data_IF_373305963471
#
_entry.id   IF_373305963471
#
_cell.length_a   1.000
_cell.length_b   1.000
_cell.length_c   1.000
_cell.angle_alpha   90.00
_cell.angle_beta   90.00
_cell.angle_gamma   90.00
#
_symmetry.space_group_name_H-M   'P 1'
#
loop_
_entity.id
_entity.type
_entity.pdbx_description
1 polymer ?
#
# COMPACT_ATOMS: atom_id res chain seq x y z
N UNK A 1 -7.79 -25.61 39.11
CA UNK A 1 -7.18 -23.90 39.40
C UNK A 1 -5.75 -23.89 40.75
N UNK A 2 -5.36 -24.80 41.98
CA UNK A 2 -5.18 -24.75 42.89
C UNK A 2 -3.70 -24.89 42.31
N UNK A 3 -3.48 -25.92 41.06
CA UNK A 3 -2.34 -26.70 40.61
C UNK A 3 -1.66 -25.81 40.05
N UNK A 4 -2.36 -24.79 39.20
CA UNK A 4 -1.75 -23.81 38.64
C UNK A 4 -0.97 -22.57 39.21
N UNK A 5 -1.49 -22.22 40.03
CA UNK A 5 -0.32 -21.28 41.03
C UNK A 5 0.89 -21.70 41.67
N UNK A 6 0.57 -23.36 41.82
CA UNK A 6 1.73 -23.78 42.55
C UNK A 6 2.83 -23.39 41.22
N UNK A 7 2.48 -23.77 40.09
CA UNK A 7 3.22 -24.19 39.13
C UNK A 7 3.88 -22.68 38.71
N UNK A 8 3.11 -21.41 38.54
CA UNK A 8 3.12 -20.27 38.83
C UNK A 8 4.20 -19.62 39.32
N UNK A 9 4.12 -20.02 41.06
CA UNK A 9 5.01 -20.03 41.64
C UNK A 9 6.04 -20.37 41.88
N UNK A 10 6.55 -21.70 41.04
CA UNK A 10 7.67 -22.10 41.17
C UNK A 10 8.33 -21.86 39.88
N UNK A 11 7.71 -21.29 38.66
CA UNK A 11 8.49 -20.73 37.80
C UNK A 11 8.81 -19.84 37.92
N UNK A 12 7.93 -18.76 38.63
CA UNK A 12 8.45 -17.36 39.42
C UNK A 12 9.62 -17.57 40.08
N UNK A 13 10.16 -18.12 40.87
CA UNK A 13 11.04 -18.43 42.00
C UNK A 13 12.29 -19.04 40.94
N UNK A 14 12.10 -20.18 40.06
CA UNK A 14 13.18 -19.70 39.14
C UNK A 14 14.09 -18.84 38.43
N UNK A 15 13.61 -17.69 37.91
CA UNK A 15 13.63 -16.28 37.46
C UNK A 15 14.70 -15.61 38.73
N UNK A 16 14.21 -16.09 39.67
CA UNK A 16 15.08 -15.20 41.03
C UNK A 16 16.30 -15.96 41.08
N UNK A 17 16.43 -17.05 41.12
CA UNK A 17 17.88 -17.37 41.32
C UNK A 17 18.60 -17.66 40.27
N UNK A 18 17.95 -17.72 38.67
CA UNK A 18 18.99 -17.44 37.90
C UNK A 18 19.21 -15.91 37.98
N UNK A 19 18.92 -14.76 38.67
CA UNK A 19 19.33 -13.60 38.80
C UNK A 19 20.41 -13.12 39.74
N UNK A 20 20.40 -13.80 41.03
CA UNK A 20 21.60 -13.84 41.47
C UNK A 20 23.38 -14.47 41.05
N UNK A 21 22.89 -15.60 40.26
CA UNK A 21 23.91 -16.44 39.68
C UNK A 21 24.76 -15.74 38.68
N UNK A 22 24.04 -14.98 37.83
CA UNK A 22 24.22 -13.41 36.78
C UNK A 22 25.52 -12.62 36.79
N UNK A 23 24.77 -12.02 38.33
CA UNK A 23 25.50 -11.01 38.91
C UNK A 23 26.95 -11.24 39.38
N UNK A 24 26.87 -12.35 40.20
CA UNK A 24 27.74 -12.80 40.33
C UNK A 24 29.29 -13.09 39.08
N UNK A 25 28.65 -13.85 38.46
CA UNK A 25 29.44 -13.79 37.12
C UNK A 25 29.91 -12.63 36.67
N UNK A 26 29.32 -11.75 36.23
CA UNK A 26 29.83 -10.49 35.76
C UNK A 26 30.92 -9.74 36.74
N UNK A 27 30.45 -9.64 37.98
CA UNK A 27 31.38 -9.21 38.92
C UNK A 27 33.04 -10.01 39.19
N UNK A 28 32.71 -11.24 39.18
CA UNK A 28 33.71 -11.88 38.91
C UNK A 28 35.13 -11.97 37.63
N UNK A 29 34.54 -11.79 36.44
CA UNK A 29 34.32 -11.64 35.07
C UNK A 29 35.33 -10.28 35.00
N UNK A 30 34.49 -9.00 36.11
CA UNK A 30 35.23 -7.83 36.50
C UNK A 30 36.20 -7.93 37.07
N UNK A 31 36.59 -8.47 37.64
CA UNK A 31 37.75 -8.78 39.05
C UNK A 31 38.76 -9.37 37.68
N UNK A 32 38.93 -10.30 37.30
CA UNK A 32 39.78 -10.60 36.24
C UNK A 32 40.08 -9.95 35.27
N UNK A 33 39.12 -9.26 34.78
CA UNK A 33 39.54 -7.91 34.23
C UNK A 33 40.59 -6.99 34.11
N UNK A 34 39.91 -6.34 35.77
CA UNK A 34 41.00 -5.89 36.46
C UNK A 34 42.27 -5.81 36.88
N UNK A 35 42.36 -7.26 37.28
CA UNK A 35 43.79 -7.63 37.30
C UNK A 35 44.61 -7.84 36.04
N UNK A 36 44.49 -7.55 35.01
CA UNK A 36 44.85 -7.80 34.25
C UNK A 36 44.98 -6.18 33.67
N UNK A 37 44.41 -5.06 34.08
CA UNK A 37 44.76 -3.81 33.85
C UNK A 37 43.75 -3.27 32.51
N UNK A 38 42.79 -3.91 32.40
CA UNK A 38 41.39 -3.93 31.41
C UNK A 38 40.48 -3.07 32.32
N UNK A 39 40.76 -1.27 32.17
CA UNK A 39 39.82 -1.04 33.77
C UNK A 39 38.47 -0.91 33.02
N UNK A 40 38.38 -0.21 32.21
CA UNK A 40 37.33 -0.18 31.39
C UNK A 40 36.01 -0.84 30.92
N UNK A 41 36.57 -2.33 30.81
CA UNK A 41 35.95 -3.39 30.25
C UNK A 41 35.46 -4.23 31.79
N UNK A 42 35.96 -3.75 33.12
CA UNK A 42 36.22 -4.48 34.52
C UNK A 42 35.22 -3.68 34.68
N UNK A 43 35.25 -2.30 34.97
CA UNK A 43 33.68 -1.21 35.14
C UNK A 43 32.81 -1.59 34.29
N UNK A 44 32.59 -1.67 33.16
CA UNK A 44 31.03 -2.28 32.47
C UNK A 44 31.09 -3.59 33.24
N UNK A 45 31.90 -4.62 33.33
CA UNK A 45 31.30 -6.13 34.06
C UNK A 45 30.33 -5.47 35.67
N UNK A 46 30.85 -4.21 36.20
CA UNK A 46 30.52 -4.12 37.24
C UNK A 46 29.48 -3.85 37.47
N UNK A 47 29.39 -2.75 36.37
CA UNK A 47 27.62 -2.02 36.10
C UNK A 47 26.80 -2.61 35.80
N UNK A 48 27.18 -3.79 34.91
CA UNK A 48 26.24 -5.69 34.58
C UNK A 48 26.02 -5.74 35.68
N UNK A 49 26.84 -6.49 36.59
CA UNK A 49 26.64 -7.01 37.99
C UNK A 49 25.10 -5.99 38.97
N UNK A 50 25.31 -4.74 38.65
CA UNK A 50 24.51 -3.96 39.19
C UNK A 50 23.59 -3.52 38.75
N UNK A 51 23.68 -3.92 37.80
CA UNK A 51 22.27 -3.92 36.37
C UNK A 51 21.06 -5.22 37.39
N UNK A 52 21.58 -6.43 37.43
CA UNK A 52 21.11 -7.65 37.57
C UNK A 52 20.65 -7.45 39.14
N UNK A 53 21.94 -6.86 40.27
CA UNK A 53 21.70 -6.48 41.18
C UNK A 53 22.19 -5.32 41.67
N UNK A 54 20.97 -4.56 42.27
CA UNK A 54 21.47 -3.20 42.27
C UNK A 54 21.91 -2.74 43.90
N UNK A 55 21.80 -4.33 44.95
CA UNK A 55 21.82 -4.12 46.16
C UNK A 55 23.52 -4.76 46.39
N UNK A 56 24.18 -5.09 44.95
CA UNK A 56 25.63 -6.10 45.19
C UNK A 56 26.39 -5.11 45.87
N UNK A 57 27.13 -4.93 47.05
CA UNK A 57 27.73 -3.99 47.66
C UNK A 57 29.38 -4.46 46.85
N UNK A 58 29.60 -5.57 46.85
CA UNK A 58 31.01 -5.22 46.16
C UNK A 58 31.06 -5.33 45.16
N UNK A 59 30.63 -5.70 43.84
CA UNK A 59 30.37 -4.38 42.75
C UNK A 59 30.64 -3.19 42.68
N UNK A 60 29.62 -2.55 43.78
CA UNK A 60 29.59 -1.21 43.89
C UNK A 60 30.70 -0.47 44.56
N UNK A 61 31.26 -1.25 45.44
CA UNK A 61 33.01 -0.78 45.72
C UNK A 61 33.67 -0.88 44.77
N UNK A 62 34.10 -1.97 43.92
CA UNK A 62 34.71 -2.11 43.12
C UNK A 62 34.60 -0.79 41.37
N UNK A 63 33.19 -0.91 41.27
CA UNK A 63 32.70 -0.15 40.37
C UNK A 63 33.44 1.51 40.63
N UNK A 64 33.60 2.01 42.02
CA UNK A 64 33.64 2.80 42.73
C UNK A 64 35.17 3.24 42.51
N UNK A 65 36.17 2.13 43.15
CA UNK A 65 37.57 2.52 42.85
C UNK A 65 37.89 2.03 41.03
N UNK A 66 37.55 1.31 40.44
CA UNK A 66 38.08 1.10 38.80
C UNK A 66 37.00 2.52 37.84
N UNK A 67 36.04 2.87 38.43
CA UNK A 67 35.11 3.88 37.58
C UNK A 67 35.94 5.12 37.92
N UNK A 68 36.79 5.44 39.16
CA UNK A 68 37.33 6.70 39.09
C UNK A 68 38.62 6.62 38.06
N UNK A 69 39.08 5.15 37.76
CA UNK A 69 40.38 5.22 37.05
C UNK A 69 39.88 5.64 35.79
N UNK A 70 38.51 4.92 35.39
CA UNK A 70 38.68 4.82 33.72
C UNK A 70 38.03 6.37 33.77
N UNK A 71 37.60 7.76 34.03
CA UNK A 71 37.35 8.78 34.16
C UNK A 71 38.49 9.64 33.68
N UNK A 72 39.59 8.98 34.79
CA UNK A 72 40.85 9.93 34.95
C UNK A 72 41.29 9.54 33.48
N UNK A 73 41.79 7.99 33.46
CA UNK A 73 42.19 7.52 32.00
C UNK A 73 41.62 8.69 30.75
N UNK A 74 40.29 8.80 30.95
CA UNK A 74 39.73 9.32 29.39
C UNK A 74 40.00 10.94 29.66
N UNK A 75 39.93 11.70 30.38
CA UNK A 75 40.64 13.15 30.62
C UNK A 75 42.11 13.19 30.31
N UNK A 76 42.69 12.11 30.96
CA UNK A 76 44.20 11.82 30.42
C UNK A 76 44.29 12.10 29.29
N UNK A 77 43.42 10.96 28.44
CA UNK A 77 43.25 10.79 26.82
C UNK A 77 42.99 12.25 26.24
N UNK A 78 42.04 12.78 26.97
CA UNK A 78 41.80 14.32 26.39
C UNK A 78 42.74 15.32 26.10
N UNK A 79 43.60 15.47 27.30
CA UNK A 79 44.42 16.33 27.24
C UNK A 79 45.60 15.57 26.67
N UNK A 80 45.89 14.49 26.49
CA UNK A 80 47.34 14.31 25.11
C UNK A 80 46.91 14.51 23.64
N UNK A 81 45.76 14.18 23.47
CA UNK A 81 44.73 15.29 22.16
C UNK A 81 44.99 16.56 22.11
N UNK A 82 44.34 17.10 23.22
CA UNK A 82 44.39 18.52 22.90
C UNK A 82 46.01 19.22 22.60
N UNK A 83 47.09 18.70 23.38
CA UNK A 83 49.14 19.00 23.55
C UNK A 83 48.98 18.17 22.39
N UNK A 84 48.44 17.30 21.61
CA UNK A 84 48.59 16.67 20.09
C UNK A 84 48.38 17.61 19.30
N UNK A 85 47.56 18.54 19.20
CA UNK A 85 46.14 19.21 18.25
C UNK A 85 45.18 18.39 17.53
N UNK A 86 45.07 17.26 18.36
CA UNK A 86 43.76 16.60 17.62
C UNK A 86 42.56 16.67 18.21
N UNK A 87 41.74 17.97 17.72
CA UNK A 87 40.58 18.66 18.17
C UNK A 87 39.84 17.47 18.39
N UNK A 88 39.14 16.60 17.05
CA UNK A 88 38.21 15.70 17.24
C UNK A 88 38.31 14.94 18.46
N UNK A 89 39.43 14.19 18.60
CA UNK A 89 39.69 13.29 19.62
C UNK A 89 39.72 14.05 20.91
N UNK A 90 40.09 14.57 20.95
CA UNK A 90 39.98 15.50 22.27
C UNK A 90 38.50 15.60 23.13
N UNK A 91 37.80 16.09 21.85
CA UNK A 91 35.91 16.34 21.88
C UNK A 91 35.39 15.13 22.76
N UNK A 92 35.90 14.11 21.73
CA UNK A 92 35.36 12.47 22.07
C UNK A 92 35.54 12.35 23.25
N UNK A 93 36.71 12.21 23.59
CA UNK A 93 37.56 11.71 24.86
C UNK A 93 36.84 12.42 25.64
N UNK A 94 37.04 13.78 26.21
CA UNK A 94 36.20 14.66 26.66
C UNK A 94 34.57 14.02 27.39
N UNK A 95 33.45 13.96 25.85
CA UNK A 95 32.31 13.74 26.07
C UNK A 95 32.26 12.26 26.92
N UNK A 96 33.11 11.20 26.37
CA UNK A 96 33.13 9.59 26.67
C UNK A 96 33.40 9.77 28.36
N UNK A 97 34.27 10.69 28.79
CA UNK A 97 34.47 10.83 30.68
C UNK A 97 33.60 11.40 31.15
N UNK A 98 32.92 12.40 30.69
CA UNK A 98 31.26 13.02 30.99
C UNK A 98 30.30 11.62 30.94
N UNK A 99 30.03 11.19 29.86
CA UNK A 99 28.81 10.02 29.95
C UNK A 99 29.53 8.91 30.99
N UNK A 100 30.73 8.73 30.78
CA UNK A 100 31.09 7.98 32.00
C UNK A 100 30.45 8.17 33.53
N UNK A 101 30.89 9.53 33.31
CA UNK A 101 30.54 9.79 34.89
C UNK A 101 29.21 9.87 35.27
N UNK A 102 28.11 10.46 33.96
CA UNK A 102 26.98 10.27 34.10
C UNK A 102 26.28 9.07 34.41
N UNK A 103 27.00 7.55 34.01
CA UNK A 103 26.42 6.47 34.26
C UNK A 103 26.81 6.40 35.41
N UNK A 104 28.34 6.36 35.90
CA UNK A 104 28.62 6.34 37.61
C UNK A 104 27.82 6.86 38.58
N UNK A 105 27.50 7.89 38.42
CA UNK A 105 26.37 9.26 39.03
C UNK A 105 24.84 8.22 39.24
N UNK A 106 24.14 7.54 38.15
CA UNK A 106 23.37 6.50 38.10
C UNK A 106 23.34 5.72 39.09
N UNK A 107 24.46 5.34 39.81
CA UNK A 107 24.53 4.27 40.79
C UNK A 107 25.29 5.29 42.26
N UNK A 108 24.73 6.39 42.54
CA UNK A 108 25.45 7.34 42.94
C UNK A 108 26.63 7.50 42.94
N UNK A 109 27.65 6.69 42.52
CA UNK A 109 28.81 7.52 42.26
C UNK A 109 29.65 8.17 41.93
N UNK A 110 30.21 9.53 42.79
CA UNK A 110 30.59 11.03 41.92
C UNK A 110 31.92 11.28 41.92
N UNK A 111 31.76 10.94 40.61
CA UNK A 111 33.75 11.47 40.36
C UNK A 111 33.44 12.80 39.83
N UNK A 112 34.53 13.30 40.61
CA UNK A 112 35.11 15.16 40.36
C UNK A 112 35.39 14.94 38.99
N UNK A 113 34.95 16.38 38.01
CA UNK A 113 35.76 16.72 36.88
C UNK A 113 37.30 17.30 37.54
N UNK A 114 38.56 17.20 36.61
CA UNK A 114 39.32 17.42 37.70
C UNK A 114 39.42 19.27 37.37
N UNK A 115 40.13 20.11 37.33
CA UNK A 115 39.84 21.42 37.68
C UNK A 115 40.50 21.95 35.91
N UNK A 116 39.81 23.01 35.52
CA UNK A 116 40.11 23.39 34.27
C UNK A 116 39.83 22.85 32.84
N UNK A 117 39.77 21.41 33.04
CA UNK A 117 39.07 20.80 31.87
C UNK A 117 38.26 21.34 31.26
N UNK A 118 37.15 22.09 32.01
CA UNK A 118 35.90 22.14 30.98
C UNK A 118 36.23 23.35 30.39
N UNK A 119 36.86 24.38 30.79
CA UNK A 119 37.60 25.45 30.02
C UNK A 119 38.32 25.27 28.84
N UNK A 120 38.92 24.40 29.17
CA UNK A 120 39.90 24.17 27.81
C UNK A 120 38.85 23.18 27.00
N UNK A 121 38.05 22.17 27.27
CA UNK A 121 37.14 21.41 26.27
C UNK A 121 36.50 23.02 25.46
N UNK A 122 35.63 24.01 26.23
CA UNK A 122 34.87 24.87 25.46
C UNK A 122 36.23 25.80 24.53
N UNK A 123 37.47 25.91 25.24
CA UNK A 123 38.78 26.35 23.78
C UNK A 123 38.73 25.72 22.73
N UNK A 124 38.87 23.94 23.29
CA UNK A 124 38.93 23.15 21.97
C UNK A 124 37.58 23.03 21.06
N UNK A 125 36.61 22.96 21.64
CA UNK A 125 35.50 22.63 21.14
C UNK A 125 35.17 23.64 20.18
N UNK A 126 35.31 25.17 20.64
CA UNK A 126 35.53 26.59 20.12
C UNK A 126 36.57 26.52 18.63
N UNK A 127 37.79 26.15 18.79
CA UNK A 127 38.33 25.98 17.88
C UNK A 127 37.81 24.77 16.44
N UNK A 128 37.55 23.77 17.10
CA UNK A 128 37.36 22.88 15.95
C UNK A 128 35.62 23.43 15.25
N UNK A 129 35.10 23.73 16.02
CA UNK A 129 33.63 24.30 15.39
C UNK A 129 33.73 25.22 14.35
N UNK A 130 35.12 26.38 14.70
CA UNK A 130 35.75 26.96 13.79
C UNK A 130 36.20 26.57 12.33
N UNK A 131 37.04 25.89 12.06
CA UNK A 131 38.02 24.73 11.50
C UNK A 131 36.68 24.08 10.87
N UNK A 132 36.28 23.58 10.78
CA UNK A 132 34.74 22.57 10.16
C UNK A 132 33.43 24.16 9.61
N UNK A 133 33.46 24.89 10.17
CA UNK A 133 32.75 25.92 9.66
C UNK A 133 33.54 26.81 8.55
N UNK A 134 34.71 26.75 8.95
CA UNK A 134 35.45 27.37 7.24
C UNK A 134 35.48 26.21 6.21
N UNK A 135 35.80 24.93 6.46
CA UNK A 135 35.78 23.79 5.23
C UNK A 135 34.80 24.01 5.04
N UNK A 136 33.56 23.65 6.03
CA UNK A 136 32.15 23.65 5.33
C UNK A 136 32.06 24.85 4.64
N UNK A 137 32.12 26.19 4.22
CA UNK A 137 31.95 27.30 3.45
C UNK A 137 33.28 27.06 2.18
N UNK A 138 34.12 26.48 2.57
CA UNK A 138 34.92 26.34 1.54
C UNK A 138 34.98 25.38 0.58
N UNK A 139 33.97 24.72 0.81
CA UNK A 139 33.86 23.05 0.08
C UNK A 139 32.33 23.37 -0.36
N UNK A 140 31.46 24.34 0.08
CA UNK A 140 30.29 24.94 -0.79
C UNK A 140 30.72 25.51 -1.59
N UNK A 141 31.82 26.62 -1.52
CA UNK A 141 32.24 27.22 -2.48
C UNK A 141 33.28 26.68 -3.58
N UNK A 142 33.38 25.45 -3.56
CA UNK A 142 33.93 24.62 -4.51
C UNK A 142 33.06 23.77 -5.27
N UNK A 143 31.91 23.82 -4.96
CA UNK A 143 30.54 22.98 -5.34
C UNK A 143 30.91 21.29 -4.68
N UNK A 144 31.57 21.23 -3.62
CA UNK A 144 31.89 20.24 -2.96
C UNK A 144 31.02 19.46 -1.66
N UNK A 145 29.71 19.53 -2.51
CA UNK A 145 28.50 19.39 -1.70
C UNK A 145 28.71 18.26 -0.41
N UNK A 146 28.80 17.36 -0.26
CA UNK A 146 28.95 16.45 0.30
C UNK A 146 30.08 16.71 1.29
N UNK A 147 31.14 17.40 1.20
CA UNK A 147 32.51 17.54 1.72
C UNK A 147 31.56 18.30 2.66
N UNK A 148 30.93 19.70 2.32
CA UNK A 148 29.96 20.61 3.23
C UNK A 148 29.10 19.48 4.15
N UNK A 149 28.02 18.96 3.53
CA UNK A 149 27.50 18.46 4.18
C UNK A 149 28.08 17.67 5.87
N UNK A 150 28.84 16.69 5.32
CA UNK A 150 30.03 16.15 6.37
C UNK A 150 30.21 17.22 7.41
N UNK A 151 31.02 18.25 7.28
CA UNK A 151 31.42 19.08 8.13
C UNK A 151 30.35 20.11 8.59
N UNK A 152 29.43 20.15 8.23
CA UNK A 152 28.36 21.16 8.80
C UNK A 152 27.37 19.98 9.62
N UNK A 153 27.20 19.16 9.48
CA UNK A 153 26.30 18.21 10.15
C UNK A 153 27.18 17.45 11.52
N UNK A 154 28.58 17.88 11.19
CA UNK A 154 29.09 17.48 12.45
C UNK A 154 29.14 18.69 13.74
N UNK A 155 29.29 19.98 13.16
CA UNK A 155 28.75 21.10 13.52
C UNK A 155 27.21 20.85 14.25
N UNK A 156 26.20 21.09 13.69
CA UNK A 156 25.15 20.52 14.25
C UNK A 156 24.94 19.48 15.27
N UNK A 157 25.83 18.47 15.19
CA UNK A 157 25.54 17.49 16.44
C UNK A 157 26.33 17.86 17.35
N UNK A 158 27.05 19.02 17.58
CA UNK A 158 28.36 19.42 18.20
C UNK A 158 27.29 21.06 19.04
N UNK A 159 27.21 21.49 18.48
CA UNK A 159 26.24 22.99 18.43
C UNK A 159 25.30 23.55 17.43
N UNK A 160 24.22 22.82 17.90
CA UNK A 160 23.43 23.34 16.62
C UNK A 160 22.89 24.67 16.59
N UNK A 161 22.76 25.26 17.10
CA UNK A 161 23.12 26.85 17.08
C UNK A 161 24.57 27.97 16.68
N UNK A 162 25.05 26.82 16.31
CA UNK A 162 26.22 28.01 15.87
C UNK A 162 26.45 28.66 14.48
N UNK A 163 26.58 29.83 14.81
CA UNK A 163 26.44 31.10 13.39
C UNK A 163 25.40 30.32 13.28
N UNK A 164 25.59 30.39 11.36
CA UNK A 164 24.36 30.32 9.74
C UNK A 164 24.60 28.88 9.90
N UNK A 165 25.54 27.77 10.49
CA UNK A 165 25.92 26.54 9.91
C UNK A 165 23.91 25.69 9.47
N UNK A 166 23.14 25.66 10.05
CA UNK A 166 21.67 25.35 9.60
C UNK A 166 21.29 26.01 8.01
N UNK A 167 21.73 27.12 7.96
CA UNK A 167 21.32 28.18 6.84
C UNK A 167 22.38 27.32 5.53
N UNK A 168 23.68 27.02 6.12
CA UNK A 168 25.00 26.65 4.84
C UNK A 168 23.96 25.07 4.69
N UNK A 169 24.11 24.31 5.40
CA UNK A 169 23.40 23.09 5.11
C UNK A 169 22.81 23.08 4.55
N UNK A 170 21.66 24.01 4.61
CA UNK A 170 20.17 24.01 3.88
C UNK A 170 21.11 24.11 2.45
N UNK A 171 21.56 25.07 2.20
CA UNK A 171 22.42 25.25 0.63
C UNK A 171 23.13 23.68 0.41
N UNK A 172 23.68 23.46 0.98
CA UNK A 172 24.89 22.54 0.28
C UNK A 172 23.78 20.95 0.13
N UNK A 173 22.94 20.59 0.94
CA UNK A 173 21.56 19.76 1.00
C UNK A 173 20.99 20.68 -0.76
N UNK A 174 20.23 21.76 -0.31
CA UNK A 174 19.18 22.42 -1.63
C UNK A 174 20.01 22.09 -2.86
N UNK A 175 21.30 22.93 -3.11
CA UNK A 175 21.92 23.35 -4.77
C UNK A 175 21.82 21.88 -5.41
N UNK A 176 22.57 21.45 -4.88
CA UNK A 176 22.66 19.97 -6.00
C UNK A 176 21.43 19.41 -6.57
N UNK A 177 20.43 19.40 -5.56
CA UNK A 177 18.57 18.94 -6.10
C UNK A 177 18.53 19.53 -6.77
N UNK A 178 18.39 20.97 -6.53
CA UNK A 178 17.91 22.30 -7.46
C UNK A 178 18.40 22.22 -8.77
N UNK A 179 19.82 22.35 -8.72
CA UNK A 179 20.58 21.83 -10.08
C UNK A 179 19.87 20.52 -10.80
N UNK A 180 19.54 19.68 -10.64
CA UNK A 180 19.33 18.11 -10.84
C UNK A 180 17.08 18.78 -11.22
N UNK A 181 16.51 19.10 -10.54
CA UNK A 181 15.52 19.44 -10.97
C UNK A 181 15.52 20.41 -12.33
N UNK A 182 16.12 21.57 -12.35
CA UNK A 182 16.48 22.61 -13.10
C UNK A 182 16.89 21.64 -14.54
N UNK A 183 17.82 21.21 -14.49
CA UNK A 183 18.35 19.81 -15.90
C UNK A 183 17.18 19.44 -16.18
N UNK A 184 16.60 19.24 -15.29
CA UNK A 184 15.53 17.95 -16.35
C UNK A 184 14.29 18.92 -16.84
N UNK A 185 14.43 20.01 -15.96
CA UNK A 185 13.05 21.20 -16.83
C UNK A 185 13.94 21.77 -18.21
N UNK A 186 14.73 21.94 -17.98
CA UNK A 186 15.81 22.55 -19.64
C UNK A 186 15.94 21.26 -20.41
N UNK A 187 15.82 20.31 -20.14
CA UNK A 187 15.42 19.11 -21.00
C UNK A 187 14.05 18.85 -21.27
N UNK A 188 13.16 19.68 -20.59
CA UNK A 188 11.32 19.40 -20.79
C UNK A 188 11.39 18.82 -20.11
N UNK A 189 11.87 18.06 -19.70
CA UNK A 189 11.79 16.67 -19.06
C UNK A 189 10.57 17.20 -17.69
N UNK A 190 9.22 18.05 -18.25
CA UNK A 190 8.56 18.62 -17.47
C UNK A 190 8.31 17.68 -15.89
N UNK A 191 7.76 16.29 -16.61
CA UNK A 191 7.14 15.44 -15.41
C UNK A 191 7.80 15.16 -14.13
N UNK A 192 9.35 15.09 -14.87
CA UNK A 192 10.64 14.48 -14.05
C UNK A 192 11.07 15.54 -13.09
N UNK A 193 11.05 16.88 -13.22
CA UNK A 193 11.43 18.07 -12.95
C UNK A 193 10.70 18.44 -11.86
N UNK A 194 9.05 18.61 -12.20
CA UNK A 194 8.30 18.81 -11.21
C UNK A 194 8.48 17.43 -9.74
N UNK A 195 8.69 16.23 -9.93
CA UNK A 195 9.07 14.99 -8.96
C UNK A 195 10.38 16.21 -8.23
N UNK A 196 11.15 16.17 -9.17
CA UNK A 196 12.57 16.55 -8.46
C UNK A 196 12.18 17.35 -7.28
N UNK A 197 11.44 18.90 -8.12
CA UNK A 197 11.28 20.07 -6.99
C UNK A 197 10.63 19.67 -5.71
N UNK A 198 9.72 18.85 -5.94
CA UNK A 198 8.66 18.29 -4.69
C UNK A 198 9.96 17.33 -3.91
N UNK A 199 10.55 16.94 -4.65
CA UNK A 199 11.99 16.34 -3.59
C UNK A 199 12.75 16.98 -2.67
N UNK A 200 13.42 18.26 -3.50
CA UNK A 200 14.05 19.45 -2.72
C UNK A 200 13.26 19.77 -2.07
N UNK A 201 11.59 20.41 -1.92
CA UNK A 201 11.05 21.08 -1.32
C UNK A 201 10.83 19.87 0.16
N UNK A 202 10.69 18.98 -0.21
CA UNK A 202 10.37 18.13 0.88
C UNK A 202 11.84 18.06 1.83
N UNK A 203 12.92 18.15 1.39
CA UNK A 203 14.39 17.82 2.31
C UNK A 203 14.54 19.34 2.67
N UNK A 204 14.20 20.55 2.22
CA UNK A 204 15.10 21.89 2.97
C UNK A 204 14.14 23.22 2.64
N UNK A 205 12.52 22.68 2.19
CA UNK A 205 11.72 23.79 2.10
C UNK A 205 11.66 24.12 0.62
N UNK A 206 10.60 25.49 0.25
CA UNK A 206 11.22 26.69 -1.07
C UNK A 206 12.44 26.83 -0.91
N UNK A 207 13.10 26.43 -2.32
CA UNK A 207 14.98 26.64 -2.51
C UNK A 207 14.64 27.58 -3.96
N UNK A 208 15.22 28.97 -3.86
CA UNK A 208 15.49 29.72 -4.88
C UNK A 208 14.48 29.88 -5.42
N UNK A 209 14.18 29.56 -6.86
CA UNK A 209 12.91 30.18 -7.44
C UNK A 209 11.80 28.34 -7.20
N UNK A 210 12.47 27.07 -6.80
CA UNK A 210 12.01 26.15 -6.75
C UNK A 210 10.57 26.33 -6.59
N UNK A 211 9.85 26.87 -5.88
CA UNK A 211 8.09 26.93 -6.14
C UNK A 211 7.67 27.16 -7.72
N UNK A 212 8.41 28.25 -7.97
CA UNK A 212 7.86 28.86 -9.26
C UNK A 212 8.51 27.97 -10.26
N UNK A 213 8.96 27.32 -10.68
CA UNK A 213 9.78 26.13 -11.80
C UNK A 213 8.69 25.26 -11.14
N UNK A 214 8.59 24.50 -10.41
CA UNK A 214 7.47 23.55 -9.76
C UNK A 214 5.93 23.80 -10.87
N UNK A 215 5.75 24.44 -10.24
CA UNK A 215 4.55 25.34 -10.82
C UNK A 215 4.22 25.08 -12.49
N UNK A 216 5.23 25.65 -12.93
CA UNK A 216 5.40 25.53 -14.24
C UNK A 216 5.87 23.95 -15.16
N UNK A 217 6.78 23.19 -14.25
CA UNK A 217 6.60 22.24 -14.79
C UNK A 217 5.45 21.37 -14.37
N UNK A 218 5.22 21.69 -13.52
CA UNK A 218 3.23 21.16 -13.86
C UNK A 218 2.29 21.47 -14.85
N UNK A 219 2.49 22.53 -15.28
CA UNK A 219 1.62 23.35 -16.01
C UNK A 219 1.97 22.60 -17.62
N UNK A 220 3.39 22.73 -17.79
CA UNK A 220 3.81 22.17 -19.20
C UNK A 220 3.58 20.80 -18.99
N UNK A 221 3.66 19.66 -18.09
CA UNK A 221 3.80 18.78 -17.88
C UNK A 221 2.18 17.93 -17.89
N UNK A 222 1.19 19.04 -18.40
CA UNK A 222 0.04 18.65 -18.21
C UNK A 222 -0.36 18.26 -19.47
N UNK A 223 -1.68 17.17 -19.20
CA UNK A 223 -2.38 16.57 -20.73
C UNK A 223 -3.44 16.62 -20.51
N UNK A 224 -3.69 17.89 -21.55
CA UNK A 224 -5.39 17.84 -21.74
C UNK A 224 -5.55 16.90 -22.31
N UNK A 225 -7.24 16.57 -21.65
CA UNK A 225 -7.51 15.18 -22.67
C UNK A 225 -8.96 15.89 -22.57
N UNK A 226 -9.75 16.17 -24.05
CA UNK A 226 -11.25 16.29 -24.04
C UNK A 226 -12.22 14.64 -24.32
N UNK A 227 -13.08 14.64 -23.60
CA UNK A 227 -13.99 13.45 -23.63
C UNK A 227 -15.37 14.04 -24.88
N UNK A 228 -15.27 13.09 -26.04
CA UNK A 228 -16.32 14.03 -26.56
C UNK A 228 -17.67 12.96 -26.00
N UNK A 229 -18.92 13.43 -27.01
CA UNK A 229 -20.41 12.62 -26.69
C UNK A 229 -20.16 11.32 -27.69
N UNK A 230 -20.25 10.94 -26.99
CA UNK A 230 -20.06 9.09 -27.31
C UNK A 230 -21.60 8.63 -27.89
N UNK A 231 -21.01 7.83 -29.45
CA UNK A 231 -22.14 7.67 -30.18
C UNK A 231 -22.64 6.53 -29.41
N UNK A 232 -24.00 6.08 -29.81
CA UNK A 232 -24.87 4.78 -29.48
C UNK A 232 -25.91 4.27 -30.75
N UNK A 233 -25.54 3.13 -30.90
CA UNK A 233 -25.81 2.37 -32.12
C UNK A 233 -26.87 1.53 -31.91
N UNK A 234 -27.14 1.58 -30.44
CA UNK A 234 -28.19 0.58 -29.91
C UNK A 234 -29.51 1.19 -29.49
N UNK A 235 -30.88 0.33 -29.15
CA UNK A 235 -32.09 0.41 -28.97
C UNK A 235 -31.99 1.00 -27.68
N UNK A 236 -30.80 1.15 -26.70
CA UNK A 236 -31.15 1.35 -25.68
C UNK A 236 -30.21 2.90 -25.24
N UNK A 237 -31.31 4.42 -25.20
CA UNK A 237 -30.70 5.46 -24.82
C UNK A 237 -30.16 5.62 -23.75
N UNK A 238 -30.08 6.80 -23.33
CA UNK A 238 -28.44 7.56 -22.04
C UNK A 238 -27.32 6.70 -21.76
N UNK A 239 -26.91 5.34 -22.62
CA UNK A 239 -25.53 4.62 -22.52
C UNK A 239 -24.36 4.89 -22.87
N UNK A 240 -24.31 6.59 -23.74
CA UNK A 240 -23.14 7.15 -24.24
C UNK A 240 -22.66 7.72 -22.95
N UNK A 241 -23.70 8.87 -22.56
CA UNK A 241 -23.54 9.40 -21.04
C UNK A 241 -23.37 9.15 -20.35
N UNK A 242 -24.01 7.68 -19.84
CA UNK A 242 -23.11 6.50 -18.80
C UNK A 242 -22.14 6.42 -19.04
N UNK A 243 -21.43 6.08 -19.86
CA UNK A 243 -20.14 5.84 -20.07
C UNK A 243 -19.30 6.31 -20.51
N UNK A 244 -19.78 7.62 -20.58
CA UNK A 244 -18.72 9.19 -20.72
C UNK A 244 -18.65 9.30 -19.51
N UNK A 245 -19.52 9.50 -18.61
CA UNK A 245 -19.81 10.06 -17.20
C UNK A 245 -18.87 8.58 -16.59
N UNK A 246 -18.99 7.58 -16.70
CA UNK A 246 -17.82 6.39 -15.71
C UNK A 246 -16.41 6.23 -16.21
N UNK A 247 -16.49 6.74 -16.88
CA UNK A 247 -14.95 6.87 -17.65
C UNK A 247 -13.78 8.10 -17.26
N UNK A 248 -14.66 9.31 -17.76
CA UNK A 248 -14.54 10.60 -16.67
C UNK A 248 -14.26 10.61 -15.29
N UNK A 249 -15.18 10.11 -14.42
CA UNK A 249 -14.98 9.86 -13.22
C UNK A 249 -13.85 8.68 -12.58
N UNK A 250 -13.96 7.72 -13.44
CA UNK A 250 -12.35 6.75 -13.42
C UNK A 250 -11.09 7.59 -13.41
N UNK A 251 -11.02 8.23 -14.60
CA UNK A 251 -10.17 9.02 -15.01
C UNK A 251 -9.33 9.91 -13.80
N UNK A 252 -10.84 10.54 -13.43
CA UNK A 252 -10.54 11.45 -12.12
C UNK A 252 -10.12 11.16 -11.13
N UNK A 253 -10.54 9.91 -10.60
CA UNK A 253 -9.98 9.20 -9.78
C UNK A 253 -8.40 8.44 -9.39
N UNK A 254 -7.74 8.61 -10.54
CA UNK A 254 -6.05 8.55 -10.61
C UNK A 254 -5.91 9.43 -9.74
N UNK A 255 -6.21 10.53 -9.67
CA UNK A 255 -5.33 11.70 -9.23
C UNK A 255 -4.17 12.16 -9.53
N UNK A 256 -4.24 11.97 -11.11
CA UNK A 256 -3.11 12.60 -11.70
C UNK A 256 -2.74 13.83 -11.97
N UNK A 257 -1.69 14.59 -11.42
CA UNK A 257 -1.60 16.21 -11.67
C UNK A 257 -1.30 16.35 -12.88
N UNK A 258 -0.94 15.14 -13.87
CA UNK A 258 -0.71 15.79 -15.07
C UNK A 258 -1.55 15.78 -15.83
N UNK A 259 -3.14 14.62 -15.34
CA UNK A 259 -4.63 14.79 -16.46
C UNK A 259 -5.10 16.00 -16.09
N UNK A 260 -5.36 16.40 -17.07
CA UNK A 260 -6.42 17.66 -17.12
C UNK A 260 -7.34 17.41 -18.39
N UNK A 261 -8.31 16.95 -17.58
CA UNK A 261 -9.83 16.79 -18.41
C UNK A 261 -10.37 18.14 -18.79
N UNK A 262 -10.86 18.34 -19.84
CA UNK A 262 -11.59 19.16 -20.61
C UNK A 262 -12.82 18.94 -20.77
N UNK A 263 -13.91 20.17 -19.79
CA UNK A 263 -15.22 20.01 -19.55
C UNK A 263 -16.04 20.31 -21.24
N UNK A 264 -16.78 19.37 -21.54
CA UNK A 264 -17.60 18.99 -22.65
C UNK A 264 -18.40 20.23 -23.09
N UNK A 265 -18.86 21.35 -22.10
CA UNK A 265 -19.32 22.80 -22.28
C UNK A 265 -18.55 23.64 -23.06
N UNK A 266 -17.31 23.78 -22.99
CA UNK A 266 -16.23 24.43 -23.61
C UNK A 266 -16.13 23.75 -25.73
N UNK A 267 -16.66 22.45 -25.52
CA UNK A 267 -16.53 21.65 -26.73
C UNK A 267 -17.84 21.85 -27.95
N UNK A 268 -19.04 22.44 -27.11
CA UNK A 268 -20.42 22.77 -27.86
C UNK A 268 -19.99 23.60 -28.50
N UNK A 269 -19.16 24.23 -29.15
CA UNK A 269 -19.03 25.41 -30.48
C UNK A 269 -18.88 24.46 -31.50
N UNK A 270 -18.09 23.06 -31.49
CA UNK A 270 -18.14 22.36 -32.43
C UNK A 270 -18.89 21.43 -33.60
N UNK A 271 -18.89 21.99 -34.59
CA UNK A 271 -20.06 21.12 -35.24
C UNK A 271 -19.82 20.03 -35.93
N UNK A 272 -20.62 19.16 -36.09
CA UNK A 272 -20.67 17.82 -36.33
C UNK A 272 -20.01 17.47 -37.89
N UNK A 273 -19.16 18.58 -38.54
CA UNK A 273 -18.98 19.02 -39.98
C UNK A 273 -17.39 19.17 -39.82
N UNK A 274 -16.88 19.56 -38.25
CA UNK A 274 -15.07 20.44 -38.03
C UNK A 274 -15.28 18.44 -37.20
N UNK A 275 -16.04 17.99 -36.87
CA UNK A 275 -15.85 16.08 -35.73
C UNK A 275 -15.70 15.44 -37.01
N UNK A 276 -16.81 15.82 -38.47
CA UNK A 276 -15.99 14.71 -39.35
C UNK A 276 -14.53 14.91 -40.03
N UNK A 277 -14.43 16.17 -40.09
CA UNK A 277 -12.88 16.86 -40.65
C UNK A 277 -12.28 16.13 -40.36
N UNK A 278 -11.79 15.93 -38.98
CA UNK A 278 -11.02 15.45 -37.63
C UNK A 278 -10.84 13.88 -37.57
N UNK A 279 -11.45 13.06 -38.68
CA UNK A 279 -12.29 11.68 -38.79
C UNK A 279 -11.54 11.46 -40.32
N UNK A 280 -11.04 12.61 -40.92
CA UNK A 280 -9.56 12.29 -42.37
C UNK A 280 -10.67 11.86 -43.22
N UNK A 281 -11.85 12.37 -43.56
CA UNK A 281 -13.57 12.33 -44.61
C UNK A 281 -13.29 13.97 -45.65
N UNK A 282 -12.82 14.61 -45.24
CA UNK A 282 -12.60 16.20 -45.61
C UNK A 282 -11.67 17.63 -45.62
N UNK A 283 -11.29 18.16 -46.13
CA UNK A 283 -10.13 19.46 -46.87
C UNK A 283 -9.35 19.76 -45.60
N UNK A 284 -8.10 20.15 -46.30
CA UNK A 284 -7.33 20.93 -44.90
C UNK A 284 -7.31 22.62 -44.58
N UNK A 285 -8.30 23.00 -45.27
CA UNK A 285 -8.50 24.71 -44.65
C UNK A 285 -9.91 24.68 -43.70
N UNK A 286 -10.50 23.51 -42.93
CA UNK A 286 -11.32 23.03 -41.60
C UNK A 286 -10.69 22.82 -40.20
N UNK A 287 -9.17 21.83 -40.90
CA UNK A 287 -7.95 21.93 -39.63
C UNK A 287 -7.54 23.01 -38.61
N UNK A 288 -8.15 24.19 -39.13
CA UNK A 288 -7.31 25.33 -38.69
C UNK A 288 -8.20 25.88 -37.31
N UNK A 289 -9.56 26.05 -37.85
CA UNK A 289 -10.39 26.23 -36.51
C UNK A 289 -10.25 25.33 -35.64
N UNK A 290 -10.57 24.06 -35.75
CA UNK A 290 -10.29 23.31 -34.65
C UNK A 290 -9.65 23.17 -33.36
N UNK A 291 -8.55 24.83 -33.29
CA UNK A 291 -7.24 25.40 -32.56
C UNK A 291 -8.42 26.30 -30.91
N UNK A 292 -9.68 26.06 -31.47
CA UNK A 292 -10.55 26.39 -30.46
C UNK A 292 -10.98 25.51 -29.21
N UNK A 293 -10.31 24.47 -29.06
CA UNK A 293 -9.98 23.65 -27.76
C UNK A 293 -9.01 23.96 -27.26
N UNK A 294 -9.05 24.67 -26.27
CA UNK A 294 -8.34 25.84 -25.37
C UNK A 294 -7.46 24.67 -24.56
N UNK A 295 -6.82 24.17 -24.66
CA UNK A 295 -5.33 23.07 -23.71
C UNK A 295 -5.83 21.70 -24.27
N UNK A 296 -6.64 21.27 -25.08
CA UNK A 296 -6.79 19.82 -24.94
C UNK A 296 -5.72 19.40 -25.85
N UNK A 297 -4.58 18.46 -25.83
CA UNK A 297 -3.78 17.56 -27.10
C UNK A 297 -4.19 16.47 -26.87
N UNK A 298 -5.23 15.69 -26.98
CA UNK A 298 -5.89 14.56 -27.58
C UNK A 298 -7.79 14.84 -27.01
N UNK A 299 -8.16 13.91 -28.08
CA UNK A 299 -9.77 13.37 -28.07
C UNK A 299 -10.03 12.30 -28.04
N UNK A 300 -10.91 11.33 -26.81
CA UNK A 300 -11.11 10.36 -26.35
C UNK A 300 -12.73 10.75 -27.48
N UNK A 301 -13.05 9.81 -28.23
CA UNK A 301 -14.06 9.25 -28.88
C UNK A 301 -14.69 7.84 -28.83
N UNK A 302 -15.68 7.39 -28.49
CA UNK A 302 -16.09 6.18 -28.38
C UNK A 302 -17.88 6.33 -29.10
N UNK A 303 -18.02 4.90 -29.17
CA UNK A 303 -19.17 4.31 -29.80
C UNK A 303 -19.70 3.11 -29.17
N UNK A 304 -21.37 2.95 -28.96
CA UNK A 304 -21.66 1.82 -28.54
C UNK A 304 -22.22 1.06 -29.11
N UNK A 305 -21.68 0.71 -30.01
CA UNK A 305 -21.81 -0.64 -31.16
C UNK A 305 -22.95 -1.37 -31.44
N UNK A 306 -22.57 -2.47 -29.81
CA UNK A 306 -24.19 -3.55 -29.96
C UNK A 306 -24.34 -3.84 -28.63
N UNK A 307 -25.76 -3.81 -28.50
CA UNK A 307 -26.05 -4.27 -27.14
C UNK A 307 -27.33 -5.67 -27.40
N UNK A 308 -26.84 -6.56 -27.35
CA UNK A 308 -27.71 -8.12 -27.20
C UNK A 308 -28.07 -8.85 -25.94
N UNK A 309 -29.22 -9.00 -25.51
CA UNK A 309 -29.86 -9.63 -24.57
C UNK A 309 -30.58 -10.55 -25.20
N UNK A 310 -30.27 -12.03 -24.44
CA UNK A 310 -31.00 -13.21 -24.75
C UNK A 310 -30.99 -14.00 -23.80
N UNK A 311 -32.45 -13.92 -23.45
CA UNK A 311 -33.27 -14.95 -22.20
C UNK A 311 -33.51 -16.08 -23.10
N UNK A 312 -33.33 -17.56 -22.18
CA UNK A 312 -34.07 -18.49 -22.82
C UNK A 312 -35.71 -18.65 -22.04
N UNK A 313 -36.29 -19.58 -22.76
CA UNK A 313 -37.49 -20.00 -22.67
C UNK A 313 -37.58 -20.61 -20.79
N UNK A 314 -38.28 -20.59 -20.13
CA UNK A 314 -38.19 -21.04 -18.80
C UNK A 314 -38.40 -22.53 -19.65
N UNK A 315 -37.74 -23.47 -19.32
CA UNK A 315 -37.82 -24.84 -19.40
C UNK A 315 -37.92 -25.89 -17.79
N UNK A 316 -39.25 -25.97 -18.14
CA UNK A 316 -39.49 -26.83 -16.58
C UNK A 316 -39.65 -28.34 -17.19
N UNK A 317 -39.17 -29.09 -16.63
CA UNK A 317 -38.82 -30.58 -16.67
C UNK A 317 -39.76 -32.05 -15.66
N UNK A 318 -40.74 -32.46 -15.69
CA UNK A 318 -41.20 -33.01 -14.83
C UNK A 318 -40.43 -34.49 -14.33
N UNK A 319 -40.20 -34.98 -13.30
CA UNK A 319 -39.17 -35.79 -12.67
C UNK A 319 -39.55 -37.37 -11.72
N UNK A 320 -39.53 -38.29 -11.99
CA UNK A 320 -40.41 -38.96 -11.05
C UNK A 320 -39.44 -39.28 -9.54
N UNK A 321 -40.21 -38.82 -8.26
CA UNK A 321 -39.50 -39.02 -7.02
C UNK A 321 -40.86 -39.77 -6.19
N UNK A 322 -39.98 -39.83 -4.76
CA UNK A 322 -41.11 -40.28 -3.76
C UNK A 322 -41.34 -39.31 -2.69
N UNK A 323 -42.31 -39.24 -1.98
CA UNK A 323 -42.41 -38.53 -0.56
C UNK A 323 -42.09 -39.96 0.35
N UNK A 324 -41.20 -39.64 1.40
CA UNK A 324 -41.20 -40.65 2.09
C UNK A 324 -41.98 -40.68 3.24
N UNK A 325 -42.70 -41.35 4.13
CA UNK A 325 -43.24 -41.21 5.57
C UNK A 325 -43.49 -42.41 6.12
N UNK A 326 -42.95 -41.81 7.42
CA UNK A 326 -42.62 -42.64 8.95
C UNK A 326 -44.32 -43.82 8.88
N UNK A 327 -44.52 -44.75 9.44
CA UNK A 327 -45.70 -45.54 9.65
C UNK A 327 -44.85 -46.59 10.20
N UNK A 328 -45.79 -46.48 11.68
CA UNK A 328 -45.38 -47.88 12.45
C UNK A 328 -45.96 -48.96 12.23
N UNK A 329 -45.12 -50.22 11.85
CA UNK A 329 -45.26 -51.67 11.57
C UNK A 329 -45.13 -52.36 12.57
N UNK A 330 -45.99 -53.54 13.23
CA UNK A 330 -45.91 -54.27 13.87
C UNK A 330 -45.15 -55.76 13.10
N UNK A 331 -43.66 -55.82 13.65
CA UNK A 331 -43.28 -56.87 13.35
C UNK A 331 -43.38 -58.34 13.37
N UNK A 332 -42.71 -59.25 12.94
CA UNK A 332 -43.68 -60.53 12.89
C UNK A 332 -43.28 -61.35 14.60
N UNK A 333 -42.73 -60.52 15.81
CA UNK A 333 -42.09 -60.98 17.23
C UNK A 333 -43.02 -59.77 17.72
N UNK A 334 -44.17 -58.68 17.44
CA UNK A 334 -44.70 -57.92 18.10
C UNK A 334 -44.17 -56.71 18.67
N UNK A 335 -43.13 -56.62 18.02
CA UNK A 335 -42.36 -54.82 18.52
C UNK A 335 -42.58 -53.73 17.30
N UNK A 336 -43.13 -52.73 17.74
CA UNK A 336 -43.29 -51.83 16.91
C UNK A 336 -42.29 -51.07 16.14
N UNK A 337 -42.13 -51.25 15.06
CA UNK A 337 -41.23 -50.73 14.61
C UNK A 337 -41.65 -49.61 13.48
N UNK A 338 -40.21 -48.35 13.41
CA UNK A 338 -40.65 -47.47 12.32
C UNK A 338 -40.13 -47.59 11.48
N UNK A 339 -41.32 -47.58 9.97
CA UNK A 339 -40.90 -47.87 8.94
C UNK A 339 -41.04 -47.11 7.53
N UNK A 340 -40.35 -46.77 6.96
CA UNK A 340 -40.84 -45.64 5.48
C UNK A 340 -40.84 -46.16 4.82
N UNK A 341 -42.33 -45.56 4.46
CA UNK A 341 -42.90 -46.15 3.24
C UNK A 341 -43.09 -44.45 2.22
N UNK A 342 -43.24 -44.85 1.03
CA UNK A 342 -42.71 -44.25 -0.31
C UNK A 342 -43.62 -43.98 -0.97
N UNK A 343 -44.39 -42.84 -1.28
CA UNK A 343 -45.63 -42.73 -2.41
C UNK A 343 -44.94 -42.18 -3.79
N UNK A 344 -44.94 -41.96 -4.67
CA UNK A 344 -44.84 -41.74 -6.09
C UNK A 344 -45.39 -40.33 -6.12
N UNK A 345 -44.53 -39.54 -6.37
CA UNK A 345 -45.11 -37.98 -6.92
C UNK A 345 -44.11 -37.36 -8.03
N UNK A 346 -44.25 -36.03 -8.74
CA UNK A 346 -43.94 -35.86 -9.12
C UNK A 346 -43.44 -34.64 -8.72
N UNK A 347 -41.92 -34.26 -9.13
CA UNK A 347 -41.49 -32.63 -9.04
C UNK A 347 -40.73 -32.10 -10.37
N UNK A 348 -40.41 -30.90 -10.23
CA UNK A 348 -40.08 -30.54 -11.24
C UNK A 348 -39.04 -29.78 -11.60
N UNK A 349 -37.73 -30.08 -12.63
CA UNK A 349 -36.47 -29.57 -13.00
C UNK A 349 -36.60 -28.47 -13.32
N UNK A 350 -36.19 -27.29 -13.40
CA UNK A 350 -36.69 -25.99 -13.90
C UNK A 350 -35.20 -25.06 -14.23
N UNK A 351 -35.09 -24.95 -15.27
CA UNK A 351 -33.56 -24.40 -15.91
C UNK A 351 -33.96 -23.11 -16.66
N UNK A 352 -33.49 -21.92 -16.80
CA UNK A 352 -33.32 -20.86 -17.46
C UNK A 352 -31.87 -20.03 -17.51
N UNK A 353 -31.66 -19.34 -18.66
CA UNK A 353 -30.33 -18.94 -18.82
C UNK A 353 -30.67 -17.30 -18.83
N UNK A 354 -30.07 -16.22 -19.29
CA UNK A 354 -29.86 -14.90 -20.03
C UNK A 354 -28.29 -14.79 -19.82
N UNK A 355 -28.40 -14.00 -21.09
CA UNK A 355 -26.93 -13.40 -21.62
C UNK A 355 -27.00 -11.96 -22.21
N UNK A 356 -25.85 -11.14 -21.66
CA UNK A 356 -26.31 -10.06 -22.29
C UNK A 356 -24.60 -9.93 -22.75
N UNK A 357 -24.47 -9.12 -24.43
CA UNK A 357 -23.27 -9.28 -24.50
C UNK A 357 -23.13 -7.94 -25.41
N UNK A 358 -22.49 -6.63 -24.98
CA UNK A 358 -22.14 -6.14 -25.38
C UNK A 358 -20.75 -5.38 -26.32
N UNK A 359 -20.85 -4.64 -27.19
CA UNK A 359 -19.57 -3.67 -27.52
C UNK A 359 -19.31 -2.71 -27.65
N UNK A 360 -17.91 -1.74 -27.17
CA UNK A 360 -17.92 -0.95 -27.13
C UNK A 360 -16.28 -0.26 -27.59
N UNK A 361 -16.31 1.07 -28.47
CA UNK A 361 -15.36 0.86 -29.31
C UNK A 361 -14.97 2.32 -28.94
N UNK A 362 -13.71 2.39 -28.74
CA UNK A 362 -13.23 3.79 -28.63
C UNK A 362 -11.53 4.01 -29.64
N UNK A 363 -11.04 5.15 -29.49
CA UNK A 363 -10.73 5.50 -30.23
C UNK A 363 -9.68 7.29 -29.36
N UNK A 364 -8.29 7.45 -29.12
CA UNK A 364 -7.53 8.79 -29.04
C UNK A 364 -7.70 8.88 -30.15
N UNK A 365 -7.60 10.51 -30.25
CA UNK A 365 -7.04 11.35 -31.78
C UNK A 365 -6.08 12.44 -31.27
N UNK A 366 -5.00 12.58 -31.65
CA UNK A 366 -4.05 13.99 -31.31
C UNK A 366 -5.32 14.91 -31.92
N UNK A 367 -5.02 16.24 -30.99
CA UNK A 367 -5.54 17.23 -31.90
C UNK A 367 -4.47 18.25 -32.63
N UNK A 368 -3.34 18.09 -32.28
CA UNK A 368 -2.39 18.56 -33.21
C UNK A 368 -2.11 17.85 -34.33
N UNK A 369 -2.25 16.58 -34.67
CA UNK A 369 -2.49 15.95 -35.80
C UNK A 369 -3.09 15.38 -36.72
N UNK A 370 -4.38 15.10 -35.67
CA UNK A 370 -5.17 14.20 -36.10
C UNK A 370 -5.02 12.84 -36.61
N UNK A 371 -3.51 12.44 -36.07
CA UNK A 371 -3.57 10.90 -36.08
C UNK A 371 -4.13 9.94 -34.99
N UNK A 372 -4.86 8.99 -34.85
CA UNK A 372 -5.55 8.24 -33.71
C UNK A 372 -3.73 7.50 -32.90
N UNK A 373 -4.08 8.10 -31.52
CA UNK A 373 -2.96 7.65 -30.68
C UNK A 373 -2.87 6.31 -30.39
N UNK A 374 -4.62 5.87 -29.87
CA UNK A 374 -4.93 4.25 -29.56
C UNK A 374 -6.16 4.28 -30.02
N UNK A 375 -6.42 2.69 -30.27
CA UNK A 375 -7.70 2.53 -30.56
C UNK A 375 -8.38 1.16 -29.99
N UNK A 376 -9.02 0.97 -29.74
CA UNK A 376 -9.72 -0.40 -28.97
C UNK A 376 -10.68 -0.79 -29.13
N UNK A 377 -11.35 -1.96 -29.17
CA UNK A 377 -12.47 -2.68 -29.10
C UNK A 377 -12.71 -3.57 -28.37
N UNK A 378 -13.76 -3.13 -26.92
CA UNK A 378 -13.95 -3.57 -26.03
C UNK A 378 -15.80 -4.63 -25.99
N UNK A 379 -15.37 -6.45 -26.37
CA UNK A 379 -16.31 -6.75 -25.84
C UNK A 379 -16.64 -7.72 -24.78
N UNK A 380 -17.64 -8.13 -24.29
CA UNK A 380 -18.12 -8.09 -23.27
C UNK A 380 -19.17 -9.08 -23.13
N UNK A 381 -18.99 -10.43 -22.72
CA UNK A 381 -20.24 -11.24 -22.54
C UNK A 381 -20.43 -11.34 -21.20
N UNK A 382 -21.95 -11.48 -20.63
CA UNK A 382 -22.29 -11.67 -19.29
C UNK A 382 -23.49 -12.89 -19.24
N UNK A 383 -23.27 -14.10 -18.27
CA UNK A 383 -24.66 -14.94 -18.47
C UNK A 383 -24.72 -15.00 -17.10
N UNK A 384 -26.44 -15.29 -16.97
CA UNK A 384 -26.73 -15.58 -15.80
C UNK A 384 -27.52 -17.08 -15.92
N UNK A 385 -27.91 -17.92 -15.18
CA UNK A 385 -28.59 -19.46 -15.41
C UNK A 385 -28.87 -19.62 -13.95
N UNK A 386 -29.71 -20.10 -14.08
CA UNK A 386 -30.94 -21.09 -12.84
C UNK A 386 -31.25 -22.32 -13.32
N UNK A 387 -30.61 -23.47 -12.00
CA UNK A 387 -31.09 -24.92 -12.37
C UNK A 387 -31.64 -25.26 -11.10
N UNK A 388 -32.71 -25.50 -10.75
CA UNK A 388 -33.43 -25.78 -9.53
C UNK A 388 -34.58 -26.72 -9.43
N UNK A 389 -34.95 -27.70 -8.55
CA UNK A 389 -35.94 -28.45 -8.74
C UNK A 389 -37.28 -27.83 -7.78
N UNK A 390 -38.68 -28.16 -7.88
CA UNK A 390 -39.54 -27.71 -7.18
C UNK A 390 -40.52 -28.48 -6.43
N UNK A 391 -41.00 -28.76 -6.20
CA UNK A 391 -42.19 -29.56 -5.15
C UNK A 391 -43.10 -28.82 -4.41
N UNK A 392 -44.08 -28.74 -4.74
CA UNK A 392 -45.63 -28.24 -4.20
C UNK A 392 -46.02 -28.61 -2.69
N UNK A 393 -45.17 -29.94 -2.46
CA UNK A 393 -45.25 -30.50 -0.67
C UNK A 393 -43.96 -30.35 0.04
N UNK A 394 -43.78 -31.07 1.22
CA UNK A 394 -42.48 -30.77 1.97
C UNK A 394 -41.41 -32.23 1.30
N UNK A 395 -40.48 -31.06 1.28
CA UNK A 395 -39.16 -31.49 0.79
C UNK A 395 -38.17 -32.28 1.34
N UNK A 396 -38.23 -32.35 2.96
CA UNK A 396 -37.72 -32.83 4.09
C UNK A 396 -37.31 -34.46 3.19
N UNK A 397 -38.59 -35.00 3.22
CA UNK A 397 -38.69 -36.55 2.76
C UNK A 397 -38.90 -36.68 1.09
N UNK A 398 -38.49 -35.92 0.62
CA UNK A 398 -38.88 -36.30 -0.84
C UNK A 398 -37.25 -36.72 -1.71
N UNK A 399 -37.47 -37.72 -2.22
CA UNK A 399 -36.42 -39.08 -3.07
C UNK A 399 -36.75 -38.65 -4.35
N UNK A 400 -35.45 -38.41 -4.82
CA UNK A 400 -35.73 -39.01 -6.52
C UNK A 400 -36.16 -40.23 -6.54
N UNK A 401 -36.71 -40.72 -7.80
CA UNK A 401 -37.02 -42.04 -8.08
C UNK A 401 -37.10 -42.00 -9.98
N UNK A 402 -37.02 -43.65 -9.92
CA UNK A 402 -37.38 -43.60 -11.41
C UNK A 402 -38.12 -44.93 -11.48
N UNK A 403 -39.76 -44.58 -11.93
CA UNK A 403 -41.18 -45.18 -12.01
C UNK A 403 -41.02 -44.62 -13.59
N UNK A 404 -42.10 -45.30 -14.50
CA UNK A 404 -43.14 -44.73 -15.49
C UNK A 404 -44.39 -44.39 -15.53
N UNK A 405 -44.80 -44.95 -14.29
CA UNK A 405 -46.31 -45.11 -14.35
C UNK A 405 -46.75 -44.22 -12.70
N UNK A 406 -47.39 -43.20 -12.77
CA UNK A 406 -47.94 -42.86 -11.07
C UNK A 406 -48.92 -43.62 -10.62
N UNK A 407 -49.46 -44.65 -11.12
CA UNK A 407 -50.82 -45.11 -10.57
C UNK A 407 -50.08 -46.63 -10.79
N UNK A 408 -49.55 -47.23 -11.50
CA UNK A 408 -49.59 -48.40 -11.18
C UNK A 408 -47.82 -49.39 -10.81
N UNK A 409 -47.41 -49.91 -9.94
CA UNK A 409 -46.34 -50.57 -9.24
C UNK A 409 -45.89 -51.46 -10.10
N UNK A 410 -44.79 -51.51 -10.61
CA UNK A 410 -43.33 -51.56 -11.52
C UNK A 410 -42.57 -52.69 -10.85
N UNK A 411 -41.89 -53.55 -11.25
CA UNK A 411 -40.42 -54.22 -10.87
C UNK A 411 -39.53 -53.59 -10.48
N UNK A 412 -39.24 -52.40 -11.62
CA UNK A 412 -38.56 -51.34 -11.89
C UNK A 412 -38.53 -50.41 -11.33
N UNK A 413 -40.01 -50.22 -10.50
CA UNK A 413 -39.30 -49.05 -10.09
C UNK A 413 -38.47 -48.69 -8.71
N UNK A 414 -37.80 -47.74 -8.24
CA UNK A 414 -37.18 -47.51 -7.53
C UNK A 414 -36.50 -46.21 -6.70
N UNK A 415 -36.53 -46.18 -5.31
CA UNK A 415 -36.06 -44.93 -4.50
C UNK A 415 -34.73 -44.92 -4.57
N UNK A 416 -34.13 -43.88 -5.39
CA UNK A 416 -32.65 -43.56 -5.12
C UNK A 416 -32.51 -42.67 -4.09
N UNK A 417 -31.90 -43.85 -2.57
CA UNK A 417 -32.07 -43.17 -1.75
C UNK A 417 -30.42 -43.06 -1.13
N UNK A 418 -29.34 -43.24 -1.91
CA UNK A 418 -28.01 -43.00 -1.50
C UNK A 418 -27.66 -41.72 -0.88
N UNK A 419 -27.05 -41.26 0.14
CA UNK A 419 -26.32 -39.65 0.62
C UNK A 419 -26.76 -38.61 -0.62
N UNK A 420 -25.76 -39.48 -1.67
CA UNK A 420 -25.41 -38.29 -2.98
C UNK A 420 -26.50 -38.08 -3.68
N UNK A 421 -27.63 -38.86 -3.97
CA UNK A 421 -28.76 -38.60 -4.39
C UNK A 421 -29.37 -37.75 -3.60
N UNK A 422 -29.48 -37.89 -2.49
CA UNK A 422 -30.46 -37.13 -1.49
C UNK A 422 -30.40 -35.70 -1.27
N UNK A 423 -28.96 -35.43 -1.57
CA UNK A 423 -27.97 -34.57 -1.38
C UNK A 423 -27.87 -33.57 -2.16
N UNK A 424 -27.89 -34.14 -3.78
CA UNK A 424 -28.28 -33.74 -4.82
C UNK A 424 -29.16 -33.31 -5.30
N UNK A 425 -30.50 -33.85 -5.00
CA UNK A 425 -32.10 -33.34 -5.03
C UNK A 425 -32.37 -31.91 -3.65
N UNK A 426 -31.62 -32.03 -3.03
CA UNK A 426 -31.82 -31.18 -1.72
C UNK A 426 -30.98 -29.32 -2.12
N UNK A 427 -29.90 -29.65 -2.33
CA UNK A 427 -29.05 -28.42 -3.15
C UNK A 427 -29.77 -27.64 -4.19
N UNK A 428 -30.52 -28.77 -5.20
CA UNK A 428 -31.48 -28.32 -6.19
C UNK A 428 -32.58 -27.10 -5.62
N UNK A 429 -33.41 -28.10 -4.25
CA UNK A 429 -34.54 -27.66 -3.92
C UNK A 429 -34.04 -26.42 -3.18
N UNK A 430 -33.20 -26.24 -2.34
CA UNK A 430 -32.78 -24.47 -2.04
C UNK A 430 -31.74 -24.15 -2.77
N UNK A 431 -31.48 -24.46 -4.67
CA UNK A 431 -30.88 -23.37 -5.10
C UNK A 431 -31.94 -22.22 -5.52
N UNK A 432 -31.32 -21.19 -6.10
CA UNK A 432 -31.76 -20.05 -6.85
C UNK A 432 -32.99 -20.24 -7.61
N UNK A 433 -33.77 -19.36 -7.27
CA UNK A 433 -34.80 -19.53 -8.47
C UNK A 433 -35.28 -18.59 -9.50
N UNK A 434 -34.59 -17.28 -9.29
CA UNK A 434 -34.58 -16.29 -10.06
C UNK A 434 -33.31 -15.85 -10.36
N UNK A 435 -33.27 -15.01 -12.19
CA UNK A 435 -32.51 -15.00 -12.65
C UNK A 435 -31.61 -13.51 -12.43
N UNK A 436 -30.81 -12.86 -12.43
CA UNK A 436 -30.33 -11.32 -12.34
C UNK A 436 -31.20 -10.81 -13.39
N UNK A 437 -31.52 -9.61 -13.23
CA UNK A 437 -32.13 -8.56 -14.18
C UNK A 437 -31.61 -8.29 -15.35
N UNK A 438 -32.09 -8.13 -16.78
CA UNK A 438 -31.54 -7.38 -17.43
C UNK A 438 -30.51 -6.14 -17.69
N UNK A 439 -31.56 -5.44 -16.63
CA UNK A 439 -30.48 -4.27 -16.08
C UNK A 439 -29.33 -4.70 -15.30
N UNK A 440 -29.16 -5.28 -14.77
CA UNK A 440 -28.54 -6.08 -13.63
C UNK A 440 -27.15 -6.00 -14.54
N UNK A 441 -27.22 -7.20 -15.27
CA UNK A 441 -26.15 -7.28 -15.97
C UNK A 441 -25.60 -6.56 -17.55
N UNK A 442 -26.82 -5.77 -17.74
CA UNK A 442 -26.17 -4.72 -18.42
C UNK A 442 -25.11 -3.57 -17.74
N UNK A 443 -25.77 -3.06 -16.65
CA UNK A 443 -24.92 -2.22 -15.59
C UNK A 443 -23.42 -3.09 -15.29
N UNK A 444 -23.42 -4.46 -14.91
CA UNK A 444 -22.22 -4.60 -14.94
C UNK A 444 -20.96 -4.69 -15.98
N UNK A 445 -21.94 -4.49 -17.68
CA UNK A 445 -21.04 -4.60 -19.04
C UNK A 445 -20.64 -3.06 -18.61
N UNK A 446 -21.38 -1.91 -18.32
CA UNK A 446 -21.45 -0.54 -18.75
C UNK A 446 -20.23 -0.61 -17.80
N UNK A 447 -20.34 -0.83 -16.49
CA UNK A 447 -19.19 -0.84 -15.88
C UNK A 447 -18.06 -1.10 -15.84
N UNK A 448 -17.48 -2.90 -16.35
CA UNK A 448 -16.66 -3.25 -16.66
C UNK A 448 -15.79 -2.52 -17.77
N UNK A 449 -16.81 -1.82 -19.05
CA UNK A 449 -16.42 -1.46 -20.22
C UNK A 449 -15.54 0.28 -20.03
N UNK A 450 -16.51 0.77 -19.03
CA UNK A 450 -15.52 1.67 -18.45
C UNK A 450 -14.66 1.99 -18.35
N UNK A 451 -14.30 1.01 -17.08
CA UNK A 451 -13.03 0.58 -16.16
C UNK A 451 -11.78 -0.06 -17.09
N UNK A 452 -12.24 -0.84 -18.30
CA UNK A 452 -11.04 -1.33 -19.48
C UNK A 452 -10.77 -0.28 -20.23
N UNK A 453 -11.94 0.60 -21.03
CA UNK A 453 -11.37 1.53 -21.34
C UNK A 453 -10.78 2.80 -20.95
N UNK A 454 -10.97 3.51 -19.44
CA UNK A 454 -10.44 4.20 -18.62
C UNK A 454 -8.97 4.00 -18.90
N UNK A 455 -8.77 2.21 -17.87
CA UNK A 455 -7.45 1.83 -17.61
C UNK A 455 -6.47 2.10 -19.57
N UNK A 456 -6.87 1.37 -19.78
CA UNK A 456 -6.57 1.24 -20.95
C UNK A 456 -5.76 2.80 -22.10
N UNK A 457 -6.57 3.62 -21.78
CA UNK A 457 -6.57 4.98 -22.12
C UNK A 457 -5.00 5.25 -21.44
N UNK A 458 -5.45 5.39 -19.92
CA UNK A 458 -4.47 5.80 -19.13
C UNK A 458 -3.27 5.06 -18.77
N UNK A 459 -3.18 3.79 -18.73
CA UNK A 459 -1.89 3.36 -18.64
C UNK A 459 -1.30 3.19 -20.50
N UNK A 460 -1.62 2.68 -21.16
CA UNK A 460 -0.94 2.50 -22.49
C UNK A 460 -0.38 4.17 -22.95
N UNK A 461 -1.08 5.33 -22.72
CA UNK A 461 -1.15 6.23 -23.45
C UNK A 461 -0.58 7.49 -22.45
N UNK A 462 -1.16 7.70 -21.38
CA UNK A 462 -1.10 9.20 -20.19
C UNK A 462 -0.06 8.78 -19.26
N UNK A 463 0.29 7.93 -18.90
CA UNK A 463 1.04 7.39 -17.84
C UNK A 463 2.97 6.97 -18.25
N UNK A 464 2.66 7.16 -19.38
CA UNK A 464 3.78 6.68 -20.57
C UNK A 464 4.34 7.47 -21.38
N UNK A 465 3.97 8.92 -21.49
CA UNK A 465 4.39 10.08 -21.88
C UNK A 465 5.14 10.65 -20.53
N UNK A 466 5.95 9.96 -20.12
CA UNK A 466 7.11 9.89 -18.47
C UNK A 466 7.87 10.71 -19.10
#
# INVERSE_FOLDING_TARGET
MKNLYSILFILGLSVLLTSCNAAKKSFKHGQELEANGLYEEAALNYIEALRRDREYIEALVALQDVGQVVVLEKYDDFFDAVESGEDQEAIRYYQEAEDFRATLKSFNIDVARPVGHEDEYKVVLDRYLEDLYIDGRNAIGNKDYPAAQQALNEIISLDPEYKDTQNLLRIAVGRPLYNEAMELFDERNYRAAYRAFIRLEAQVGAFDESPHYKEVSLRNGQFGLGIMAFENHTEYGGVEALLSSRITRILQEKNDPFLKLIDRTMLESLTEEQIRALSGQSDPATAAEAGQLVGAKAILVGEFVSLDVRRSNLRRERRPGYIGRRVNRTNAEGERESVMVYDKVWYYDVTQNIRVSGIFQYKLVSVETGEILLTDAIDINKRDEVDYSTYSGETRYLYMGEWESMSQDRTTDRVLRTSSYKRRLDERLDARQTLQSDDELRSEIYNEMAQRAANDIYNKYLSLEG
#
